data_IF_908765479200
#
_entry.id   IF_908765479200
#
_cell.length_a   1.000
_cell.length_b   1.000
_cell.length_c   1.000
_cell.angle_alpha   90.00
_cell.angle_beta   90.00
_cell.angle_gamma   90.00
#
_symmetry.space_group_name_H-M   'P 1'
#
loop_
_entity.id
_entity.type
_entity.pdbx_description
1 polymer ?
#
# COMPACT_ATOMS: atom_id res chain seq x y z
N UNK A 1 6.57 -20.00 -16.92
CA UNK A 1 5.13 -19.76 -17.13
C UNK A 1 4.28 -19.52 -18.17
N UNK A 2 2.85 -19.35 -18.39
CA UNK A 2 2.02 -19.01 -19.29
C UNK A 2 0.61 -18.87 -18.78
N UNK A 3 0.25 -17.56 -19.16
CA UNK A 3 -1.09 -17.01 -18.69
C UNK A 3 -1.70 -16.94 -20.29
N UNK A 4 -3.44 -17.19 -20.64
CA UNK A 4 -3.91 -16.64 -21.27
C UNK A 4 -4.49 -15.51 -21.58
N UNK A 5 -4.84 -14.84 -20.07
CA UNK A 5 -5.05 -13.49 -20.13
C UNK A 5 -4.23 -12.66 -20.31
N UNK A 6 -2.85 -12.86 -20.85
CA UNK A 6 -1.91 -11.76 -21.15
C UNK A 6 -2.04 -11.71 -23.01
N UNK A 7 -2.53 -12.60 -23.32
CA UNK A 7 -2.83 -12.79 -25.14
C UNK A 7 -3.81 -11.11 -25.32
N UNK A 8 -2.94 -10.61 -26.23
CA UNK A 8 -3.37 -9.31 -26.80
C UNK A 8 -5.02 -9.17 -26.87
N UNK A 9 -5.51 -10.27 -27.18
CA UNK A 9 -7.08 -9.96 -27.67
C UNK A 9 -7.86 -10.21 -26.23
N UNK A 10 -7.53 -11.02 -25.51
CA UNK A 10 -8.11 -11.38 -24.14
C UNK A 10 -8.04 -10.39 -23.20
N UNK A 11 -6.79 -9.83 -23.14
CA UNK A 11 -6.50 -8.32 -22.78
C UNK A 11 -7.51 -7.05 -23.32
N UNK A 12 -7.64 -7.03 -24.74
CA UNK A 12 -8.25 -6.26 -25.03
C UNK A 12 -9.80 -6.04 -24.78
N UNK A 13 -9.90 -7.61 -24.73
CA UNK A 13 -11.58 -7.85 -24.50
C UNK A 13 -11.71 -7.12 -23.53
N UNK A 14 -10.92 -7.56 -22.52
CA UNK A 14 -10.95 -7.74 -20.37
C UNK A 14 -11.30 -6.04 -20.90
N UNK A 15 -10.24 -5.52 -20.81
CA UNK A 15 -10.47 -4.01 -20.48
C UNK A 15 -11.93 -3.26 -21.45
N UNK A 16 -12.03 -3.42 -22.75
CA UNK A 16 -13.03 -3.22 -23.20
C UNK A 16 -14.54 -3.43 -22.77
N UNK A 17 -14.78 -5.24 -22.09
CA UNK A 17 -15.59 -5.28 -21.17
C UNK A 17 -15.66 -4.54 -19.53
N UNK A 18 -14.55 -3.96 -19.33
CA UNK A 18 -14.74 -3.04 -17.90
C UNK A 18 -15.33 -1.47 -18.43
N UNK A 19 -14.72 -0.80 -19.68
CA UNK A 19 -15.07 0.03 -20.05
C UNK A 19 -16.80 0.16 -20.34
N UNK A 20 -16.97 -0.59 -20.93
CA UNK A 20 -18.30 -0.81 -21.44
C UNK A 20 -19.19 -0.81 -19.79
N UNK A 21 -18.85 -1.84 -18.86
CA UNK A 21 -19.40 -2.05 -17.57
C UNK A 21 -19.82 -0.73 -17.24
N UNK A 22 -18.30 0.14 -17.05
CA UNK A 22 -18.13 1.66 -15.99
C UNK A 22 -19.29 2.41 -16.91
N UNK A 23 -19.40 2.46 -18.36
CA UNK A 23 -19.94 3.20 -19.00
C UNK A 23 -21.71 3.19 -18.84
N UNK A 24 -22.25 1.96 -19.16
CA UNK A 24 -23.48 1.37 -18.69
C UNK A 24 -24.00 1.80 -17.52
N UNK A 25 -22.85 1.32 -16.60
CA UNK A 25 -23.65 2.04 -15.06
C UNK A 25 -23.54 3.33 -14.70
N UNK A 26 -22.63 3.64 -14.52
CA UNK A 26 -22.82 5.32 -14.12
C UNK A 26 -23.34 6.12 -15.43
N UNK A 27 -24.09 5.58 -16.35
CA UNK A 27 -24.96 6.38 -17.35
C UNK A 27 -26.22 6.36 -16.75
N UNK A 28 -26.79 5.31 -16.04
CA UNK A 28 -28.22 5.31 -15.36
C UNK A 28 -28.34 6.75 -14.37
N UNK A 29 -29.36 6.77 -14.31
CA UNK A 29 -30.17 8.30 -13.84
C UNK A 29 -30.41 7.58 -12.57
N UNK A 30 -30.54 6.09 -12.39
CA UNK A 30 -30.78 6.01 -10.65
C UNK A 30 -29.17 5.79 -10.32
N UNK A 31 -28.77 6.62 -8.84
CA UNK A 31 -27.75 5.40 -8.47
C UNK A 31 -28.18 4.93 -7.30
N UNK A 32 -27.52 3.90 -8.30
CA UNK A 32 -27.78 2.38 -7.36
C UNK A 32 -26.01 1.63 -6.88
N UNK A 33 -26.18 2.28 -5.53
CA UNK A 33 -25.08 2.45 -4.19
C UNK A 33 -23.64 1.36 -5.06
N UNK A 34 -24.08 -0.26 -4.58
CA UNK A 34 -22.87 -0.92 -4.63
C UNK A 34 -22.85 -1.10 -6.24
N UNK A 35 -23.44 -0.88 -7.15
CA UNK A 35 -23.15 -1.37 -8.69
C UNK A 35 -22.11 0.15 -8.65
N UNK A 36 -22.20 1.13 -8.60
CA UNK A 36 -21.66 2.13 -8.73
C UNK A 36 -20.17 2.36 -8.19
N UNK A 37 -20.04 2.02 -6.47
CA UNK A 37 -18.83 1.50 -5.65
C UNK A 37 -18.01 0.74 -6.99
N UNK A 38 -18.49 -0.12 -7.13
CA UNK A 38 -17.82 -0.99 -8.02
C UNK A 38 -17.73 -0.31 -9.73
N UNK A 39 -18.10 -0.21 -10.30
CA UNK A 39 -17.49 0.69 -11.12
C UNK A 39 -16.55 1.77 -11.21
N UNK A 40 -16.65 2.79 -9.94
CA UNK A 40 -15.68 3.63 -9.77
C UNK A 40 -14.37 3.18 -9.74
N UNK A 41 -14.43 1.61 -8.76
CA UNK A 41 -13.39 1.61 -8.36
C UNK A 41 -12.42 0.71 -9.61
N UNK A 42 -13.26 0.15 -10.71
CA UNK A 42 -12.83 -0.27 -11.63
C UNK A 42 -12.48 0.96 -12.47
N UNK A 43 -12.96 1.73 -12.61
CA UNK A 43 -12.20 3.32 -13.56
C UNK A 43 -10.95 3.78 -12.69
N UNK A 44 -10.71 3.29 -11.51
CA UNK A 44 -9.50 4.31 -11.12
C UNK A 44 -8.67 3.08 -11.71
N UNK A 45 -8.93 1.68 -11.15
CA UNK A 45 -8.09 0.59 -11.28
C UNK A 45 -7.17 0.80 -12.68
N UNK A 46 -8.16 1.08 -13.77
CA UNK A 46 -7.55 1.35 -15.22
C UNK A 46 -7.26 2.89 -15.66
N UNK A 47 -6.91 3.39 -15.23
CA UNK A 47 -7.39 5.00 -15.10
C UNK A 47 -7.78 5.84 -16.23
N UNK A 48 -9.13 4.89 -15.79
CA UNK A 48 -10.18 5.75 -17.17
C UNK A 48 -10.69 6.94 -17.03
N UNK A 49 -10.22 7.93 -16.98
CA UNK A 49 -10.45 9.37 -16.89
C UNK A 49 -11.73 9.01 -18.11
N UNK A 50 -13.17 9.56 -18.20
CA UNK A 50 -14.01 9.77 -18.91
C UNK A 50 -15.01 10.84 -18.47
N UNK A 51 -15.68 11.57 -18.98
CA UNK A 51 -16.59 12.30 -18.82
C UNK A 51 -17.97 11.69 -17.95
N UNK A 52 -18.24 10.71 -18.23
CA UNK A 52 -19.16 9.73 -17.91
C UNK A 52 -18.88 9.70 -16.44
N UNK A 53 -17.72 8.87 -15.51
CA UNK A 53 -17.04 9.25 -14.62
C UNK A 53 -17.11 10.17 -14.12
N UNK A 54 -16.72 11.24 -14.87
CA UNK A 54 -16.61 12.96 -13.80
C UNK A 54 -18.16 13.53 -13.39
N UNK A 55 -18.61 12.86 -14.20
CA UNK A 55 -20.49 13.51 -13.81
C UNK A 55 -21.34 12.30 -12.95
N UNK A 56 -20.22 11.27 -12.92
CA UNK A 56 -20.91 10.38 -11.58
C UNK A 56 -20.44 10.87 -10.22
N UNK A 57 -19.41 11.36 -10.17
CA UNK A 57 -18.51 11.94 -9.05
C UNK A 57 -19.04 12.97 -8.55
N UNK A 58 -19.14 13.56 -9.85
CA UNK A 58 -20.07 15.36 -9.35
C UNK A 58 -21.59 14.85 -9.05
N UNK A 59 -21.89 14.03 -9.23
CA UNK A 59 -23.90 13.58 -8.58
C UNK A 59 -23.61 12.97 -7.33
N UNK A 60 -22.88 12.14 -6.87
CA UNK A 60 -22.34 11.65 -5.54
C UNK A 60 -21.83 12.37 -4.53
N UNK A 61 -20.90 13.29 -4.94
CA UNK A 61 -20.38 14.49 -4.35
C UNK A 61 -21.49 15.87 -3.78
N UNK A 62 -22.56 15.50 -4.57
CA UNK A 62 -23.43 16.52 -4.27
C UNK A 62 -24.83 16.28 -3.12
N UNK A 63 -24.77 15.51 -3.13
CA UNK A 63 -25.64 14.11 -2.27
C UNK A 63 -25.35 14.54 -0.75
N UNK A 64 -26.29 14.26 0.02
CA UNK A 64 -26.12 14.81 1.36
C UNK A 64 -24.93 14.58 2.11
N UNK A 65 -24.32 14.99 2.76
CA UNK A 65 -22.70 14.50 3.62
C UNK A 65 -23.68 13.28 4.76
N UNK A 66 -22.85 11.91 4.24
CA UNK A 66 -23.29 10.79 5.27
C UNK A 66 -24.11 9.85 4.76
N UNK A 67 -25.12 10.65 3.89
CA UNK A 67 -26.66 9.98 3.42
C UNK A 67 -26.32 8.27 2.87
N UNK A 68 -24.85 8.20 2.41
CA UNK A 68 -24.36 6.95 1.91
C UNK A 68 -22.78 7.20 1.79
N UNK A 69 -22.15 6.97 3.32
CA UNK A 69 -20.88 6.64 3.67
C UNK A 69 -19.87 6.49 2.49
N UNK A 70 -20.45 4.51 1.93
CA UNK A 70 -19.51 4.02 1.81
C UNK A 70 -19.03 4.46 0.05
N UNK A 71 -20.92 5.30 -0.64
CA UNK A 71 -20.84 5.65 -2.00
C UNK A 71 -19.76 6.99 -1.63
N UNK A 72 -19.99 7.56 -1.37
CA UNK A 72 -19.05 8.90 -0.67
C UNK A 72 -17.63 8.64 -0.48
N UNK A 73 -17.54 7.45 -0.01
CA UNK A 73 -15.91 7.45 -0.16
C UNK A 73 -15.34 6.71 -1.47
N UNK A 74 -16.23 6.26 -2.26
CA UNK A 74 -15.81 5.59 -3.26
C UNK A 74 -15.46 6.84 -4.49
N UNK A 75 -16.31 8.01 -4.19
CA UNK A 75 -16.49 8.81 -5.09
C UNK A 75 -14.75 9.71 -4.81
N UNK A 76 -15.25 9.84 -3.19
CA UNK A 76 -13.71 10.95 -3.13
C UNK A 76 -12.55 10.21 -3.11
N UNK A 77 -12.39 8.42 -3.17
CA UNK A 77 -11.03 7.94 -3.77
C UNK A 77 -11.02 8.31 -5.29
N UNK A 78 -12.13 8.12 -5.86
CA UNK A 78 -12.11 8.49 -7.51
C UNK A 78 -11.63 10.15 -7.76
N UNK A 79 -12.27 11.11 -6.99
CA UNK A 79 -11.36 12.13 -7.35
C UNK A 79 -10.45 12.73 -7.12
N UNK A 80 -9.81 11.64 -5.95
CA UNK A 80 -8.68 12.00 -5.76
C UNK A 80 -7.58 11.65 -6.65
N UNK A 81 -8.07 10.14 -6.88
CA UNK A 81 -7.18 9.20 -8.22
C UNK A 81 -7.15 10.02 -9.83
N UNK A 82 -8.52 10.45 -10.14
CA UNK A 82 -8.36 11.01 -11.28
C UNK A 82 -8.85 12.38 -11.95
N UNK A 83 -9.62 13.10 -10.80
CA UNK A 83 -10.12 14.11 -10.96
C UNK A 83 -8.83 15.14 -10.05
N UNK A 84 -7.74 15.33 -10.11
CA UNK A 84 -7.01 17.00 -9.33
C UNK A 84 -7.71 18.04 -9.49
N UNK A 85 -8.03 18.86 -8.33
CA UNK A 85 -8.70 20.53 -8.12
C UNK A 85 -10.03 20.43 -8.81
N UNK A 86 -10.78 19.42 -9.78
CA UNK A 86 -11.79 19.30 -10.13
C UNK A 86 -13.11 19.60 -9.03
N UNK A 87 -12.91 19.13 -7.55
CA UNK A 87 -13.77 18.85 -7.00
C UNK A 87 -14.11 19.85 -5.72
N UNK A 88 -13.01 20.67 -5.45
CA UNK A 88 -12.51 21.64 -4.66
C UNK A 88 -13.58 22.02 -3.54
N UNK A 89 -14.40 22.45 -3.90
CA UNK A 89 -15.74 22.94 -3.12
C UNK A 89 -16.82 22.10 -2.87
N UNK A 90 -17.39 20.87 -3.77
CA UNK A 90 -17.65 19.89 -2.98
C UNK A 90 -17.03 19.50 -1.83
N UNK A 91 -15.48 18.88 -1.64
CA UNK A 91 -14.94 17.94 -0.62
C UNK A 91 -14.51 18.70 0.16
N UNK A 92 -14.28 19.75 0.02
CA UNK A 92 -13.92 21.14 1.31
C UNK A 92 -15.44 20.92 2.09
N UNK A 93 -16.58 21.41 1.71
CA UNK A 93 -18.24 21.09 1.99
C UNK A 93 -18.30 19.65 2.92
N UNK A 94 -17.91 18.80 2.78
CA UNK A 94 -17.91 17.18 3.09
C UNK A 94 -16.57 17.46 4.07
N UNK A 95 -15.31 17.73 4.17
CA UNK A 95 -14.49 17.69 4.94
C UNK A 95 -15.10 18.55 6.51
N UNK A 96 -16.21 19.67 5.97
CA UNK A 96 -16.51 20.72 7.36
C UNK A 96 -17.71 19.35 7.64
N UNK A 97 -18.25 18.96 7.03
CA UNK A 97 -19.76 18.32 7.83
C UNK A 97 -19.83 17.02 7.91
N UNK A 98 -19.04 16.04 7.36
CA UNK A 98 -18.85 14.61 7.36
C UNK A 98 -18.44 13.79 9.15
N UNK A 99 -19.26 13.27 9.47
CA UNK A 99 -18.57 13.30 11.07
C UNK A 99 -18.02 11.09 10.62
N UNK A 100 -17.70 10.84 9.80
CA UNK A 100 -16.87 9.60 9.15
C UNK A 100 -15.48 10.13 8.53
N UNK A 101 -14.71 8.97 9.78
CA UNK A 101 -13.48 9.42 9.63
C UNK A 101 -12.17 9.18 8.39
N UNK A 102 -13.11 8.24 7.46
CA UNK A 102 -12.38 7.83 6.22
C UNK A 102 -12.80 8.95 5.38
N UNK A 103 -14.05 9.19 5.34
CA UNK A 103 -14.38 10.76 4.80
C UNK A 103 -14.15 11.33 4.54
N UNK A 104 -14.00 12.24 5.84
CA UNK A 104 -12.46 13.23 6.56
C UNK A 104 -11.12 13.31 6.06
N UNK A 105 -10.65 11.98 5.99
CA UNK A 105 -9.37 11.74 5.89
C UNK A 105 -8.80 11.59 4.06
N UNK A 106 -10.00 11.26 3.53
CA UNK A 106 -9.56 11.05 1.85
C UNK A 106 -10.25 12.38 1.50
N UNK A 107 -10.89 13.52 2.43
CA UNK A 107 -11.04 15.17 1.76
C UNK A 107 -9.86 15.55 1.87
N UNK A 108 -9.62 15.51 3.58
CA UNK A 108 -8.05 16.52 3.42
C UNK A 108 -6.89 16.23 2.51
N UNK A 109 -6.66 14.91 2.32
CA UNK A 109 -5.77 14.92 1.64
C UNK A 109 -6.05 15.47 0.26
N UNK A 110 -6.83 14.70 -0.26
CA UNK A 110 -7.38 15.57 -1.45
C UNK A 110 -7.07 17.07 -1.59
N UNK A 111 -7.86 17.51 -0.67
CA UNK A 111 -7.41 19.49 -0.16
C UNK A 111 -6.38 19.63 -0.48
N UNK A 112 -5.40 18.84 0.99
CA UNK A 112 -3.54 19.54 1.20
C UNK A 112 -2.91 19.35 -0.28
N UNK A 113 -3.06 18.52 -1.12
CA UNK A 113 -2.61 18.28 -2.40
C UNK A 113 -3.21 19.40 -3.48
N UNK A 114 -3.98 20.10 -3.22
CA UNK A 114 -4.71 21.00 -3.72
C UNK A 114 -4.30 22.12 -3.53
N UNK A 115 -3.37 22.38 -2.33
CA UNK A 115 -3.47 23.81 -1.99
C UNK A 115 -2.23 24.39 -2.26
N UNK A 116 -2.32 26.12 -2.32
CA UNK A 116 -1.09 26.59 -2.07
C UNK A 116 -0.21 26.80 -1.05
N UNK A 117 -0.87 26.52 -0.21
CA UNK A 117 -0.05 26.42 1.11
C UNK A 117 -0.64 25.30 2.45
N UNK A 118 0.25 24.21 2.08
CA UNK A 118 0.20 23.22 2.95
C UNK A 118 -0.06 23.29 4.45
N UNK A 119 0.94 24.11 4.96
CA UNK A 119 1.27 24.13 6.38
C UNK A 119 0.28 25.19 6.93
N UNK A 120 -0.35 25.94 6.22
CA UNK A 120 -1.66 26.14 7.17
C UNK A 120 -3.26 25.55 6.65
N UNK A 121 -3.08 25.23 5.80
CA UNK A 121 -4.33 23.94 5.30
C UNK A 121 -4.36 22.67 6.52
N UNK A 122 -2.77 22.51 6.82
CA UNK A 122 -2.56 21.29 8.07
C UNK A 122 -2.81 21.81 9.39
N UNK A 123 -2.69 23.77 9.64
CA UNK A 123 -3.34 24.20 11.06
C UNK A 123 -4.92 23.89 11.30
N UNK A 124 -5.35 24.47 10.08
CA UNK A 124 -6.68 23.87 9.52
C UNK A 124 -7.59 22.79 10.13
N UNK A 125 -6.68 21.86 9.12
CA UNK A 125 -7.11 20.55 9.68
C UNK A 125 -7.14 20.08 10.88
N UNK A 126 -5.83 20.35 11.90
CA UNK A 126 -5.46 20.06 13.13
C UNK A 126 -7.13 20.26 13.99
N UNK A 127 -6.89 21.76 13.90
CA UNK A 127 -8.30 22.10 14.64
C UNK A 127 -9.97 21.84 14.31
N UNK A 128 -9.72 21.27 13.24
CA UNK A 128 -11.51 20.67 12.74
C UNK A 128 -10.90 19.66 13.41
N UNK A 129 -9.95 18.30 13.44
CA UNK A 129 -10.35 17.41 13.84
C UNK A 129 -9.94 17.57 15.48
N UNK A 130 -9.52 18.34 16.21
CA UNK A 130 -9.80 19.00 17.64
C UNK A 130 -10.83 19.11 18.41
N UNK A 131 -11.68 19.99 17.62
CA UNK A 131 -13.04 20.41 17.44
C UNK A 131 -14.43 19.51 16.90
N UNK A 132 -13.76 18.40 16.75
CA UNK A 132 -14.90 17.68 15.81
C UNK A 132 -15.14 16.07 16.29
N UNK A 133 -14.11 15.56 16.80
CA UNK A 133 -13.62 14.30 16.67
C UNK A 133 -13.40 14.16 18.20
N UNK A 134 -14.21 13.84 18.73
CA UNK A 134 -13.74 13.10 21.16
C UNK A 134 -12.98 12.24 20.62
N UNK A 135 -12.85 11.45 19.86
CA UNK A 135 -12.60 9.73 20.09
C UNK A 135 -10.90 10.29 18.80
N UNK A 136 -10.77 11.20 18.52
CA UNK A 136 -9.47 11.72 17.64
C UNK A 136 -7.87 10.70 17.98
N UNK A 137 -7.89 10.82 19.55
CA UNK A 137 -6.65 10.15 20.32
C UNK A 137 -6.20 9.07 19.89
N UNK A 138 -7.79 8.14 20.02
CA UNK A 138 -8.45 6.88 19.95
C UNK A 138 -8.71 6.04 18.47
N UNK A 139 -9.02 7.07 17.59
CA UNK A 139 -9.20 6.79 16.15
C UNK A 139 -8.14 6.32 15.44
N UNK A 140 -7.80 4.94 14.86
CA UNK A 140 -6.79 4.87 14.05
C UNK A 140 -6.62 5.58 12.80
N UNK A 141 -7.41 5.85 12.25
CA UNK A 141 -7.85 6.74 11.27
C UNK A 141 -7.42 8.37 11.56
N UNK A 142 -8.25 8.72 12.18
CA UNK A 142 -7.85 10.28 13.01
C UNK A 142 -6.37 10.76 13.57
N UNK A 143 -5.73 9.57 14.39
CA UNK A 143 -4.01 9.69 14.54
C UNK A 143 -3.14 9.56 13.67
N UNK A 144 -3.72 9.08 12.59
CA UNK A 144 -2.47 8.88 11.83
C UNK A 144 -2.48 10.32 11.04
N UNK A 145 -3.66 10.86 10.61
CA UNK A 145 -4.30 11.84 9.75
C UNK A 145 -3.10 13.43 10.73
N UNK A 146 -3.43 12.93 11.84
CA UNK A 146 -3.48 14.14 13.02
C UNK A 146 -1.47 14.24 12.49
N UNK A 147 -0.41 12.88 13.08
CA UNK A 147 0.50 12.60 12.85
C UNK A 147 0.90 13.08 11.25
N UNK A 148 0.15 12.88 10.20
CA UNK A 148 0.88 13.40 8.75
C UNK A 148 0.59 15.27 9.06
N UNK A 149 -0.28 15.45 9.60
CA UNK A 149 -0.29 16.94 9.68
C UNK A 149 0.26 17.79 10.15
N UNK A 150 1.03 16.89 11.44
CA UNK A 150 2.19 17.45 12.29
C UNK A 150 3.51 17.57 11.45
N UNK A 151 3.22 16.23 10.66
CA UNK A 151 4.54 16.11 9.67
C UNK A 151 4.72 17.49 8.54
N UNK A 152 3.90 17.66 7.98
CA UNK A 152 3.62 18.65 7.29
C UNK A 152 4.23 20.30 8.10
N UNK A 153 3.78 20.33 8.86
CA UNK A 153 3.92 22.02 9.83
C UNK A 153 5.48 21.43 10.42
N UNK A 154 6.14 20.53 10.89
CA UNK A 154 7.53 20.00 11.28
C UNK A 154 7.91 18.76 10.89
N UNK A 155 8.36 18.80 9.86
CA UNK A 155 9.64 17.49 8.84
C UNK A 155 10.78 17.07 10.23
N UNK A 156 11.37 18.49 10.47
CA UNK A 156 12.19 17.82 11.48
C UNK A 156 11.72 17.01 12.45
N UNK A 157 10.76 16.50 13.07
CA UNK A 157 10.30 15.69 14.02
C UNK A 157 10.07 13.94 13.83
N UNK A 158 10.03 14.01 12.42
CA UNK A 158 10.32 12.46 12.45
C UNK A 158 11.64 12.11 11.66
N UNK A 159 12.37 11.93 12.52
CA UNK A 159 13.82 11.35 12.41
C UNK A 159 13.54 9.93 12.23
N UNK A 160 14.33 9.42 11.20
CA UNK A 160 14.16 7.70 11.10
C UNK A 160 15.40 7.25 12.45
N UNK A 161 15.18 6.29 12.99
CA UNK A 161 15.50 5.28 13.75
C UNK A 161 16.66 4.52 13.54
N UNK A 162 17.58 4.07 13.81
CA UNK A 162 18.85 3.39 13.33
C UNK A 162 18.25 2.05 12.44
N UNK A 163 19.18 2.52 10.88
CA UNK A 163 18.61 1.02 9.85
C UNK A 163 19.47 -0.25 10.46
N UNK A 164 20.39 0.00 10.74
CA UNK A 164 21.64 -0.91 11.25
C UNK A 164 20.51 -1.67 12.71
N UNK A 165 20.48 -0.65 13.52
CA UNK A 165 19.14 -1.44 14.61
C UNK A 165 18.29 -2.47 13.86
N UNK A 166 17.43 -2.04 13.23
CA UNK A 166 16.22 -2.77 11.93
C UNK A 166 16.96 -4.00 11.53
N UNK A 167 17.75 -3.39 10.35
CA UNK A 167 18.48 -4.68 9.76
C UNK A 167 19.17 -6.03 10.32
N UNK A 168 19.45 -5.70 11.42
CA UNK A 168 20.82 -6.48 12.42
C UNK A 168 19.54 -7.05 13.35
N UNK A 169 18.39 -6.51 13.62
CA UNK A 169 16.99 -7.08 14.98
C UNK A 169 16.99 -8.90 14.57
N UNK A 170 16.61 -9.33 15.74
CA UNK A 170 16.23 -10.43 15.66
C UNK A 170 14.97 -10.79 16.04
N UNK A 171 14.10 -10.47 15.11
CA UNK A 171 12.54 -10.30 15.25
C UNK A 171 12.01 -12.01 16.45
N UNK A 172 11.86 -12.78 15.20
CA UNK A 172 11.71 -14.41 16.38
C UNK A 172 12.45 -15.00 15.68
N UNK A 173 13.11 -16.70 16.91
CA UNK A 173 14.00 -17.45 16.33
C UNK A 173 14.05 -18.08 15.12
N UNK A 174 14.59 -18.66 14.60
CA UNK A 174 14.28 -19.53 13.54
C UNK A 174 13.63 -18.95 11.88
N UNK A 175 13.54 -17.59 11.85
CA UNK A 175 12.92 -16.80 10.84
C UNK A 175 13.14 -16.53 9.97
N UNK A 176 12.71 -16.82 8.77
CA UNK A 176 13.03 -15.64 7.81
C UNK A 176 12.50 -14.39 7.66
N UNK A 177 13.04 -13.54 7.37
CA UNK A 177 12.76 -11.53 7.43
C UNK A 177 12.94 -11.40 5.56
N UNK A 178 11.91 -10.58 5.56
CA UNK A 178 12.20 -9.98 4.25
C UNK A 178 11.60 -8.31 5.05
N UNK A 179 13.06 -7.64 3.98
CA UNK A 179 12.55 -6.49 4.59
C UNK A 179 12.33 -5.58 2.98
N UNK A 180 11.10 -4.89 3.21
CA UNK A 180 10.87 -4.03 2.06
C UNK A 180 10.76 -2.60 2.35
N UNK A 181 12.16 -2.00 1.70
CA UNK A 181 12.58 -0.74 1.89
C UNK A 181 12.27 0.60 0.62
N UNK A 182 11.60 1.66 0.95
CA UNK A 182 10.79 2.20 0.35
C UNK A 182 11.58 4.04 0.76
N UNK A 183 10.88 4.36 -0.46
CA UNK A 183 11.05 6.62 0.11
C UNK A 183 9.29 6.39 0.27
N UNK A 184 9.52 7.90 1.18
CA UNK A 184 7.97 8.41 1.45
C UNK A 184 7.41 8.12 0.09
N UNK A 185 8.27 9.45 -0.71
CA UNK A 185 7.20 8.86 -2.27
C UNK A 185 7.29 7.55 -2.50
N UNK A 186 6.24 6.99 -2.82
CA UNK A 186 5.83 5.42 -3.12
C UNK A 186 5.99 6.03 -5.19
N UNK A 187 6.39 6.85 -6.27
CA UNK A 187 6.27 6.93 -6.89
C UNK A 187 7.24 6.25 -7.31
N UNK A 188 8.30 5.73 -6.73
CA UNK A 188 10.04 5.13 -6.99
C UNK A 188 9.65 3.89 -6.47
N UNK A 189 10.24 2.87 -7.20
CA UNK A 189 10.51 1.60 -6.65
C UNK A 189 11.40 1.34 -5.14
N UNK A 190 10.53 1.14 -4.34
CA UNK A 190 11.55 0.11 -3.31
C UNK A 190 12.68 -0.67 -3.49
N UNK A 191 13.02 -1.41 -2.48
CA UNK A 191 13.82 -2.50 -2.65
C UNK A 191 13.52 -3.69 -1.72
N UNK A 192 13.92 -4.87 -2.17
CA UNK A 192 13.67 -6.17 -1.33
C UNK A 192 14.44 -6.91 -1.18
N UNK A 193 15.14 -6.88 0.12
CA UNK A 193 16.52 -7.69 0.69
C UNK A 193 15.48 -8.74 1.53
N UNK A 194 16.49 -10.31 1.78
CA UNK A 194 15.87 -11.10 2.66
C UNK A 194 17.51 -11.66 3.43
N UNK A 195 16.59 -11.74 4.68
CA UNK A 195 17.72 -12.03 6.03
C UNK A 195 16.86 -13.83 6.47
N UNK A 196 18.27 -14.41 6.85
CA UNK A 196 17.97 -15.95 6.50
C UNK A 196 17.68 -16.35 8.41
N UNK A 197 17.19 -17.38 8.52
CA UNK A 197 16.94 -17.42 9.82
C UNK A 197 18.70 -17.46 10.32
N UNK A 198 19.33 -17.48 10.29
CA UNK A 198 20.72 -17.60 10.61
C UNK A 198 21.13 -16.03 11.30
N UNK A 199 20.91 -15.10 10.14
CA UNK A 199 20.46 -14.06 10.43
C UNK A 199 21.78 -13.45 9.29
N UNK A 200 22.28 -14.39 8.65
CA UNK A 200 22.80 -13.62 7.03
C UNK A 200 22.26 -13.25 6.09
N UNK A 201 22.36 -12.69 5.59
CA UNK A 201 21.95 -12.01 4.28
C UNK A 201 21.53 -13.34 3.12
N UNK A 202 20.78 -13.51 2.45
CA UNK A 202 20.24 -14.24 1.37
C UNK A 202 21.42 -13.08 0.33
N UNK A 203 22.40 -14.09 -0.61
CA UNK A 203 23.11 -13.31 -1.77
C UNK A 203 23.38 -14.20 -2.92
N UNK A 204 23.21 -13.66 -3.61
CA UNK A 204 23.48 -13.98 -5.16
C UNK A 204 25.00 -14.67 -5.61
N UNK A 205 25.14 -15.94 -6.71
CA UNK A 205 26.10 -16.22 -6.90
C UNK A 205 27.57 -16.00 -6.95
N UNK A 206 27.28 -14.54 -7.63
CA UNK A 206 28.85 -13.48 -7.41
C UNK A 206 29.06 -13.25 -5.96
N UNK A 207 28.22 -13.37 -4.79
CA UNK A 207 28.51 -12.94 -3.52
C UNK A 207 27.92 -11.82 -3.44
N UNK A 208 27.15 -10.81 -3.70
CA UNK A 208 26.61 -9.71 -3.82
C UNK A 208 25.60 -9.76 -2.81
N UNK A 209 24.70 -9.18 -2.03
CA UNK A 209 23.87 -9.28 -1.55
C UNK A 209 21.74 -9.43 -2.92
N UNK A 210 21.31 -10.49 -2.64
CA UNK A 210 20.22 -10.42 -3.35
C UNK A 210 19.21 -9.60 -2.95
N UNK A 211 18.98 -8.98 -4.01
CA UNK A 211 17.93 -7.86 -4.08
C UNK A 211 17.01 -7.87 -4.83
N UNK A 212 15.95 -7.06 -5.33
CA UNK A 212 15.00 -7.40 -6.09
C UNK A 212 14.39 -5.29 -6.17
N UNK A 213 13.75 -4.68 -7.26
CA UNK A 213 12.84 -3.35 -6.72
C UNK A 213 11.85 -3.95 -6.68
N UNK A 214 11.33 -3.26 -6.04
CA UNK A 214 9.59 -3.70 -5.49
C UNK A 214 8.33 -2.53 -5.09
N UNK A 215 7.43 -2.27 -5.80
CA UNK A 215 6.59 -1.57 -5.49
C UNK A 215 5.72 -1.48 -4.39
N UNK A 216 5.18 -0.52 -3.80
CA UNK A 216 4.21 -0.45 -2.55
C UNK A 216 2.84 0.91 -2.51
N UNK A 217 2.81 1.19 -4.26
CA UNK A 217 1.74 2.26 -4.54
C UNK A 217 0.39 1.58 -4.51
N UNK A 218 -0.24 2.18 -4.45
CA UNK A 218 -1.77 2.02 -4.89
C UNK A 218 -2.12 2.82 -6.13
N UNK A 219 -3.31 2.27 -6.35
CA UNK A 219 -3.45 3.11 -7.95
C UNK A 219 -3.92 4.55 -7.23
N UNK A 220 -4.60 5.01 -6.15
CA UNK A 220 -4.80 6.36 -6.14
C UNK A 220 -3.73 6.76 -5.37
N UNK A 221 -3.03 6.18 -5.14
CA UNK A 221 -1.78 6.81 -4.29
C UNK A 221 -1.42 7.19 -2.68
N UNK A 222 -2.92 7.44 -2.33
CA UNK A 222 -3.37 7.68 -1.17
C UNK A 222 -3.03 7.12 -0.04
N UNK A 223 -2.56 7.79 1.33
CA UNK A 223 -1.90 7.96 2.20
C UNK A 223 -1.93 5.84 2.99
N UNK A 224 -1.05 5.22 3.57
CA UNK A 224 -1.54 3.92 4.16
C UNK A 224 -2.55 3.76 5.03
N UNK A 225 -3.12 4.50 5.67
CA UNK A 225 -3.72 4.63 6.96
C UNK A 225 -5.50 4.93 6.32
N UNK A 226 -5.25 5.12 4.92
CA UNK A 226 -6.88 4.79 3.90
C UNK A 226 -7.07 3.34 3.42
N UNK A 227 -8.35 3.37 3.72
CA UNK A 227 -8.28 1.72 2.91
C UNK A 227 -7.75 1.98 1.66
N UNK A 228 -7.42 0.94 1.03
CA UNK A 228 -7.05 0.58 -0.54
C UNK A 228 -5.87 1.79 -1.27
N UNK A 229 -4.79 2.39 -0.02
CA UNK A 229 -4.14 3.47 -0.12
C UNK A 229 -2.60 2.68 -0.24
N UNK A 230 -1.87 3.34 0.23
CA UNK A 230 -0.66 2.57 -0.77
C UNK A 230 0.27 1.36 0.53
N UNK A 231 0.68 0.96 0.87
CA UNK A 231 0.95 -0.51 1.53
C UNK A 231 1.68 0.24 2.87
N UNK A 232 1.28 -0.19 4.04
CA UNK A 232 1.41 0.30 4.98
C UNK A 232 2.57 -0.15 5.78
N UNK A 233 3.39 0.88 6.60
CA UNK A 233 5.08 0.79 6.70
C UNK A 233 4.19 -0.27 8.28
N UNK A 234 5.41 -1.18 8.68
CA UNK A 234 5.82 -1.82 9.40
C UNK A 234 5.66 -3.57 9.58
N UNK A 235 5.42 -4.11 10.22
CA UNK A 235 5.96 -6.17 10.29
C UNK A 235 4.54 -6.77 9.77
N UNK A 236 4.41 -7.63 8.76
CA UNK A 236 3.28 -8.88 8.49
C UNK A 236 3.91 -9.69 8.80
N UNK A 237 3.15 -10.86 9.23
CA UNK A 237 3.75 -11.71 9.48
C UNK A 237 3.59 -12.70 7.45
N UNK A 238 4.37 -13.45 7.28
CA UNK A 238 4.21 -14.43 6.38
C UNK A 238 3.75 -15.80 6.69
N UNK A 239 2.55 -16.51 6.23
CA UNK A 239 2.31 -17.40 6.72
C UNK A 239 2.34 -18.71 5.48
N UNK A 240 2.81 -18.25 4.16
CA UNK A 240 2.81 -19.50 3.13
C UNK A 240 3.27 -18.31 1.95
N UNK A 241 2.68 -19.24 0.99
CA UNK A 241 2.63 -18.87 -0.78
C UNK A 241 1.00 -18.94 -1.24
N UNK A 242 0.50 -18.74 -2.24
CA UNK A 242 -0.75 -19.20 -2.81
C UNK A 242 -0.59 -18.71 -4.18
N UNK A 243 -1.28 -19.13 -5.37
CA UNK A 243 -1.20 -18.73 -6.67
C UNK A 243 -3.08 -18.24 -6.87
N UNK A 244 -3.23 -16.74 -7.02
CA UNK A 244 -4.10 -16.22 -6.83
C UNK A 244 -5.26 -16.64 -8.72
N UNK A 245 -6.31 -16.63 -8.23
CA UNK A 245 -7.62 -16.66 -9.60
C UNK A 245 -7.28 -15.81 -9.75
N UNK A 246 -7.49 -14.42 -9.66
CA UNK A 246 -7.56 -13.00 -9.91
C UNK A 246 -6.62 -13.08 -11.40
N UNK A 247 -6.83 -13.17 -13.13
CA UNK A 247 -6.29 -12.85 -14.02
C UNK A 247 -4.77 -11.52 -13.90
N UNK A 248 -5.05 -10.73 -13.56
CA UNK A 248 -4.45 -9.57 -13.03
C UNK A 248 -3.25 -9.59 -12.47
N UNK A 249 -3.33 -10.37 -11.44
CA UNK A 249 -2.49 -11.28 -10.57
C UNK A 249 -1.31 -11.50 -11.20
N UNK A 250 -2.14 -13.03 -12.00
CA UNK A 250 -1.54 -14.31 -12.53
C UNK A 250 -1.35 -15.38 -11.81
N UNK A 251 -0.26 -16.24 -12.64
CA UNK A 251 -0.21 -17.47 -12.29
C UNK A 251 0.79 -17.62 -11.23
N UNK A 252 2.14 -16.44 -11.26
CA UNK A 252 3.03 -16.75 -10.67
C UNK A 252 2.55 -16.45 -8.82
N UNK A 253 2.70 -17.91 -8.18
CA UNK A 253 3.00 -17.55 -6.66
C UNK A 253 3.20 -16.60 -6.48
N UNK A 254 2.12 -15.63 -5.15
CA UNK A 254 2.14 -14.91 -4.56
C UNK A 254 2.89 -15.22 -2.73
N UNK A 255 3.63 -14.40 -2.28
CA UNK A 255 3.91 -14.57 -0.82
C UNK A 255 2.34 -14.06 0.21
N UNK A 256 2.03 -14.83 0.95
CA UNK A 256 0.73 -14.80 1.72
C UNK A 256 1.39 -13.88 2.99
N UNK A 257 0.85 -12.90 3.29
CA UNK A 257 0.85 -11.74 4.37
C UNK A 257 -0.20 -11.38 4.81
N UNK A 258 -0.22 -11.63 6.59
CA UNK A 258 -1.16 -11.21 6.79
C UNK A 258 -0.65 -10.09 8.14
N UNK A 259 -1.86 -8.90 8.12
CA UNK A 259 -1.79 -8.10 8.76
C UNK A 259 -2.19 -7.88 10.30
N UNK A 260 -1.57 -7.31 11.76
CA UNK A 260 -2.43 -7.33 12.52
C UNK A 260 -3.77 -7.03 12.40
N UNK A 261 -4.62 -7.79 13.76
CA UNK A 261 -6.25 -8.04 13.54
C UNK A 261 -6.69 -8.88 11.94
N UNK A 262 -5.85 -9.28 11.23
CA UNK A 262 -6.24 -10.01 10.07
C UNK A 262 -6.58 -11.64 10.66
N UNK A 263 -6.05 -11.95 11.18
CA UNK A 263 -5.83 -13.35 11.34
C UNK A 263 -5.86 -13.07 13.63
N UNK A 264 -5.64 -14.28 14.29
CA UNK A 264 -5.20 -14.26 15.51
C UNK A 264 -3.98 -13.82 15.91
N UNK A 265 -3.56 -13.43 16.80
CA UNK A 265 -1.93 -12.89 17.16
C UNK A 265 -1.08 -14.93 17.04
N UNK A 266 -2.00 -15.30 17.62
CA UNK A 266 -1.13 -16.74 17.62
C UNK A 266 -0.96 -17.18 15.80
N UNK A 267 -1.59 -16.82 15.15
CA UNK A 267 -1.17 -17.01 13.84
C UNK A 267 -0.45 -15.95 13.00
N UNK A 268 -0.57 -15.24 13.76
CA UNK A 268 0.50 -13.96 13.33
C UNK A 268 2.09 -14.21 13.69
N UNK A 269 1.96 -14.62 14.97
CA UNK A 269 3.19 -15.20 15.73
C UNK A 269 3.72 -16.55 15.92
N UNK A 270 3.17 -17.14 14.52
CA UNK A 270 3.77 -18.24 13.85
C UNK A 270 3.23 -19.20 15.50
N UNK A 271 2.40 -19.41 16.37
CA UNK A 271 2.21 -20.26 17.05
C UNK A 271 3.37 -19.97 18.52
N UNK A 272 4.14 -19.38 18.66
CA UNK A 272 5.44 -19.13 19.51
C UNK A 272 4.89 -18.31 20.69
N UNK A 273 4.29 -17.46 20.39
CA UNK A 273 3.28 -16.66 21.69
C UNK A 273 2.31 -16.70 21.94
N UNK A 274 1.64 -17.31 22.78
CA UNK A 274 0.12 -17.74 23.84
C UNK A 274 -0.51 -16.36 23.62
N UNK A 275 -0.87 -15.47 22.81
CA UNK A 275 -1.26 -14.79 23.01
C UNK A 275 -3.06 -14.23 22.71
N UNK A 276 -3.44 -13.87 23.49
CA UNK A 276 -5.03 -14.35 23.70
C UNK A 276 -5.61 -13.19 22.41
N UNK A 277 -5.22 -11.37 22.84
CA UNK A 277 -5.88 -10.70 22.01
C UNK A 277 -4.72 -9.67 21.62
N UNK A 278 -5.08 -8.88 20.79
CA UNK A 278 -4.48 -7.56 19.99
C UNK A 278 -3.61 -7.07 21.13
N UNK A 279 -2.61 -6.93 21.60
CA UNK A 279 -2.14 -5.58 22.00
C UNK A 279 -1.23 -5.07 21.50
N UNK A 280 -1.16 -3.64 21.13
CA UNK A 280 0.09 -2.99 20.79
C UNK A 280 1.43 -2.82 21.40
N UNK A 281 1.76 -3.37 22.58
CA UNK A 281 3.03 -3.66 23.21
C UNK A 281 3.59 -5.12 22.76
N UNK A 282 2.77 -6.05 22.46
CA UNK A 282 3.22 -7.36 21.64
C UNK A 282 3.88 -6.69 20.54
N UNK A 283 3.15 -6.38 19.36
CA UNK A 283 3.55 -5.83 18.20
C UNK A 283 4.77 -4.67 18.53
N UNK A 284 4.84 -4.26 19.56
CA UNK A 284 6.30 -3.32 19.55
C UNK A 284 7.21 -4.21 20.40
N UNK A 285 6.99 -5.44 20.68
CA UNK A 285 8.47 -6.14 21.32
C UNK A 285 8.68 -7.10 20.31
N UNK A 286 8.26 -7.29 18.48
CA UNK A 286 9.10 -7.21 17.44
C UNK A 286 9.87 -6.56 16.99
N UNK A 287 9.92 -4.88 17.51
CA UNK A 287 10.78 -3.85 17.07
C UNK A 287 11.83 -3.59 17.78
N UNK A 288 13.29 -3.37 17.33
CA UNK A 288 14.46 -2.78 17.62
C UNK A 288 14.10 -2.04 18.80
N UNK A 289 15.20 -1.68 19.94
CA UNK A 289 14.54 -0.87 20.58
C UNK A 289 14.48 0.73 20.37
N UNK A 290 15.22 1.32 19.37
CA UNK A 290 15.20 2.42 19.06
C UNK A 290 13.80 3.06 17.79
N UNK A 291 13.08 1.81 17.79
CA UNK A 291 11.93 1.62 16.79
C UNK A 291 10.68 1.64 17.43
N UNK A 292 11.01 1.22 18.76
CA UNK A 292 9.26 1.06 19.62
C UNK A 292 9.02 2.49 19.70
N UNK A 293 9.36 3.59 19.16
CA UNK A 293 8.58 4.82 19.80
C UNK A 293 8.95 5.88 18.45
N UNK A 294 9.07 4.93 17.02
CA UNK A 294 8.95 5.53 15.46
C UNK A 294 7.37 5.23 15.38
N UNK A 295 6.22 6.27 15.44
CA UNK A 295 5.43 6.19 15.21
C UNK A 295 4.56 5.21 14.20
N UNK A 296 5.38 6.08 12.41
CA UNK A 296 5.21 5.29 11.31
C UNK A 296 5.39 3.97 11.62
N UNK A 297 6.20 3.00 11.88
CA UNK A 297 6.17 1.25 11.67
C UNK A 297 5.21 0.39 12.09
N UNK A 298 4.27 1.56 13.03
CA UNK A 298 3.20 0.91 13.55
C UNK A 298 1.54 0.99 12.53
N UNK A 299 1.82 1.50 10.98
CA UNK A 299 0.84 1.89 10.16
C UNK A 299 0.20 0.38 9.87
N UNK A 300 1.22 -0.83 10.02
CA UNK A 300 0.63 -1.84 9.64
C UNK A 300 -0.21 -2.17 10.65
N UNK A 301 -0.16 -1.57 11.94
CA UNK A 301 -0.95 -2.42 13.00
C UNK A 301 -2.76 -1.33 12.64
N UNK A 302 -2.07 -0.51 12.98
CA UNK A 302 -3.10 0.68 13.21
C UNK A 302 -4.42 0.40 11.45
N UNK A 303 -3.73 -0.05 10.21
CA UNK A 303 -4.21 -0.35 9.13
C UNK A 303 -5.24 -1.72 9.24
N UNK A 304 -4.37 -2.56 9.88
CA UNK A 304 -4.73 -4.06 10.40
C UNK A 304 -6.24 -3.51 11.17
N UNK A 305 -6.27 -2.64 12.01
CA UNK A 305 -7.30 -2.13 12.87
C UNK A 305 -8.57 -1.80 12.69
N UNK A 306 -8.30 -1.02 11.52
CA UNK A 306 -9.51 -0.43 10.61
C UNK A 306 -10.15 -1.45 9.28
N UNK A 307 -9.40 -2.83 9.66
CA UNK A 307 -9.54 -3.85 8.90
C UNK A 307 -9.20 -3.93 7.35
N UNK A 308 -8.39 -3.36 6.83
CA UNK A 308 -7.23 -3.65 5.52
C UNK A 308 -6.50 -5.02 6.14
N UNK A 309 -6.53 -5.85 4.45
CA UNK A 309 -6.84 -6.67 4.61
C UNK A 309 -6.32 -7.57 3.44
N UNK A 310 -5.68 -9.18 3.32
CA UNK A 310 -5.37 -9.63 2.05
C UNK A 310 -4.12 -9.13 1.42
N UNK A 311 -3.25 -8.23 1.88
CA UNK A 311 -1.61 -7.66 1.47
C UNK A 311 -1.20 -8.76 1.31
N UNK A 312 -0.68 -9.14 0.34
CA UNK A 312 0.41 -10.07 -0.03
C UNK A 312 1.45 -9.54 -1.07
N UNK A 313 2.71 -10.23 -1.49
CA UNK A 313 3.40 -9.67 -2.55
C UNK A 313 3.70 -10.81 -3.51
N UNK A 314 3.38 -10.16 -4.71
CA UNK A 314 2.59 -10.73 -6.32
C UNK A 314 3.62 -9.97 -7.58
N UNK A 315 3.37 -10.98 -8.34
CA UNK A 315 3.83 -10.16 -9.86
C UNK A 315 2.28 -10.01 -10.32
N UNK A 316 2.39 -9.25 -11.80
CA UNK A 316 1.27 -8.41 -12.28
C UNK A 316 1.29 -9.35 -13.69
N UNK A 317 0.02 -9.15 -14.36
CA UNK A 317 -0.51 -9.64 -15.19
C UNK A 317 -0.80 -8.43 -16.04
N UNK A 318 -1.27 -7.47 -15.62
CA UNK A 318 -1.66 -5.83 -15.99
C UNK A 318 -1.53 -5.50 -17.48
N UNK A 319 -2.10 -4.82 -17.61
CA UNK A 319 -1.02 -3.53 -19.28
C UNK A 319 -0.39 -2.89 -18.74
N UNK A 320 0.82 -3.03 -19.12
CA UNK A 320 1.91 -2.27 -18.23
C UNK A 320 1.84 -0.53 -19.59
N UNK A 321 1.19 -0.85 -20.68
CA UNK A 321 1.12 0.45 -21.20
C UNK A 321 0.05 1.86 -20.57
N UNK A 322 -0.36 1.23 -19.78
CA UNK A 322 -1.19 2.05 -18.64
C UNK A 322 -0.24 3.27 -17.80
N UNK A 323 1.06 2.47 -18.00
CA UNK A 323 2.24 3.28 -16.69
C UNK A 323 3.17 3.56 -17.67
N UNK A 324 3.29 3.37 -18.58
CA UNK A 324 4.70 3.68 -19.34
C UNK A 324 5.47 5.47 -19.62
N UNK A 325 4.69 6.30 -19.10
CA UNK A 325 4.62 7.62 -19.04
C UNK A 325 4.88 7.76 -17.22
N UNK A 326 4.88 6.90 -16.35
CA UNK A 326 4.61 6.71 -14.43
C UNK A 326 6.27 6.47 -14.36
N UNK A 327 6.82 7.41 -12.78
CA UNK A 327 8.23 6.91 -12.42
C UNK A 327 8.06 5.75 -12.49
N UNK A 328 7.62 5.02 -11.93
CA UNK A 328 7.42 3.09 -11.67
C UNK A 328 7.61 2.83 -12.61
N UNK A 329 7.38 2.81 -14.43
CA UNK A 329 7.21 2.16 -15.21
C UNK A 329 8.91 0.93 -14.98
N UNK A 330 8.76 -0.44 -15.27
CA UNK A 330 7.95 -1.07 -15.80
C UNK A 330 6.97 -1.83 -14.73
N UNK A 331 6.64 -1.41 -13.59
CA UNK A 331 6.27 -1.69 -12.65
C UNK A 331 4.27 -1.61 -12.45
N UNK A 332 3.76 -2.36 -11.66
CA UNK A 332 2.34 -1.91 -11.84
C UNK A 332 1.78 -2.17 -10.47
N UNK A 333 1.28 -0.57 -9.93
CA UNK A 333 0.27 -0.18 -9.35
C UNK A 333 -0.58 -1.15 -8.60
N UNK A 334 -0.99 -1.78 -7.38
CA UNK A 334 -1.87 -2.53 -6.99
C UNK A 334 -2.92 -2.01 -5.99
N UNK A 335 -3.82 -2.11 -5.28
CA UNK A 335 -4.87 -1.61 -4.02
C UNK A 335 -4.05 -1.85 -2.85
N UNK A 336 -3.08 -1.34 -2.76
CA UNK A 336 -2.27 -1.53 -0.96
C UNK A 336 -1.20 -2.79 -1.34
N UNK A 337 -0.65 -3.95 -2.18
CA UNK A 337 0.32 -4.94 -2.25
C UNK A 337 1.76 -4.49 -2.42
N UNK A 338 2.09 -5.02 -2.44
CA UNK A 338 3.49 -5.11 -2.90
C UNK A 338 3.98 -5.79 -4.39
N UNK A 339 4.32 -4.83 -5.31
CA UNK A 339 4.54 -5.64 -6.59
C UNK A 339 5.55 -5.30 -7.32
N UNK A 340 6.49 -6.91 -7.99
CA UNK A 340 6.92 -6.76 -8.40
C UNK A 340 6.92 -7.04 -9.74
N UNK A 341 7.95 -6.46 -11.08
CA UNK A 341 7.83 -6.41 -11.80
C UNK A 341 7.75 -7.77 -12.52
N UNK A 342 7.08 -8.35 -13.56
CA UNK A 342 6.62 -9.01 -14.52
C UNK A 342 6.72 -8.61 -15.71
N UNK A 343 7.24 -8.96 -16.84
CA UNK A 343 7.25 -8.79 -18.28
C UNK A 343 6.96 -10.04 -19.08
N UNK A 344 5.78 -9.99 -19.56
CA UNK A 344 5.09 -10.87 -20.36
C UNK A 344 5.24 -11.30 -21.79
N UNK A 345 5.23 -11.83 -22.87
CA UNK A 345 5.53 -11.77 -24.19
C UNK A 345 3.49 -12.16 -24.68
N UNK A 346 3.01 -11.40 -25.06
CA UNK A 346 1.57 -11.20 -25.27
C UNK A 346 1.08 -11.68 -26.55
N UNK A 347 1.51 -12.32 -27.40
CA UNK A 347 1.57 -13.27 -28.35
C UNK A 347 1.66 -14.69 -28.26
N UNK A 348 2.63 -15.42 -27.01
CA UNK A 348 2.12 -16.68 -26.70
C UNK A 348 2.03 -16.74 -25.23
N UNK A 349 1.84 -15.94 -24.51
CA UNK A 349 1.44 -15.69 -22.82
C UNK A 349 2.41 -15.97 -22.38
N UNK A 350 3.70 -16.50 -22.55
CA UNK A 350 5.02 -16.66 -21.50
C UNK A 350 5.41 -15.81 -20.65
N UNK A 351 5.62 -15.93 -19.63
CA UNK A 351 6.70 -14.88 -18.51
C UNK A 351 8.21 -15.22 -18.79
N UNK A 352 8.61 -13.65 -19.66
CA UNK A 352 9.89 -13.51 -20.36
C UNK A 352 10.98 -13.35 -19.27
N UNK A 353 10.57 -12.22 -17.73
CA UNK A 353 11.37 -11.66 -17.07
C UNK A 353 10.63 -11.83 -15.64
N UNK A 354 10.81 -12.31 -14.81
CA UNK A 354 9.81 -11.81 -13.24
C UNK A 354 10.74 -12.07 -11.84
N UNK A 355 10.23 -10.52 -11.52
CA UNK A 355 11.22 -10.67 -9.74
C UNK A 355 10.13 -10.77 -9.14
N UNK A 356 9.02 -11.42 -9.15
CA UNK A 356 8.86 -12.23 -8.38
C UNK A 356 8.95 -13.58 -8.23
N UNK A 357 9.48 -14.32 -9.29
CA UNK A 357 10.20 -15.90 -9.76
C UNK A 357 11.22 -15.35 -8.69
N UNK A 358 12.07 -14.32 -8.88
CA UNK A 358 13.48 -14.05 -8.41
C UNK A 358 13.70 -14.26 -6.47
N UNK A 359 12.22 -13.30 -6.44
CA UNK A 359 11.94 -13.38 -5.01
C UNK A 359 11.66 -14.64 -4.54
N UNK A 360 10.86 -15.52 -5.01
CA UNK A 360 10.06 -16.62 -4.55
C UNK A 360 11.83 -17.73 -4.36
N UNK A 361 12.29 -17.74 -5.34
CA UNK A 361 13.23 -18.44 -5.38
C UNK A 361 14.53 -18.10 -4.02
N UNK A 362 14.49 -17.02 -3.66
CA UNK A 362 15.78 -16.47 -2.79
C UNK A 362 15.12 -16.95 -1.41
N UNK A 363 13.24 -16.40 -1.48
CA UNK A 363 12.77 -16.60 0.03
C UNK A 363 12.98 -18.32 0.35
N UNK A 364 12.46 -19.44 -0.82
CA UNK A 364 12.65 -20.55 -0.73
C UNK A 364 14.11 -20.98 -0.14
N UNK A 365 15.14 -20.46 -0.95
CA UNK A 365 16.31 -20.75 -0.56
C UNK A 365 17.22 -20.79 1.39
N UNK A 366 16.29 -20.08 1.86
CA UNK A 366 16.18 -20.10 3.19
C UNK A 366 15.72 -21.24 4.03
N UNK A 367 15.12 -21.63 3.23
CA UNK A 367 14.10 -23.56 4.03
C UNK A 367 13.03 -23.27 4.81
N UNK A 368 12.81 -21.78 4.97
CA UNK A 368 11.66 -21.67 5.69
C UNK A 368 10.50 -21.00 5.42
N UNK A 369 9.36 -21.27 5.19
CA UNK A 369 8.57 -20.73 4.36
C UNK A 369 7.44 -19.59 5.25
N UNK A 370 7.83 -19.42 6.20
CA UNK A 370 7.37 -18.50 7.56
C UNK A 370 8.28 -17.68 7.82
N UNK A 371 7.73 -16.40 8.48
CA UNK A 371 8.78 -15.19 9.13
C UNK A 371 7.78 -14.41 9.00
N UNK A 372 8.78 -12.84 8.86
CA UNK A 372 7.93 -11.48 8.72
C UNK A 372 8.34 -11.04 7.56
N UNK A 373 7.71 -10.32 7.07
CA UNK A 373 7.90 -8.71 6.11
C UNK A 373 7.90 -7.66 7.21
N UNK A 374 8.74 -6.96 7.13
CA UNK A 374 8.83 -5.50 7.24
C UNK A 374 9.07 -4.12 6.22
N UNK A 375 8.00 -3.49 6.28
CA UNK A 375 8.27 -2.55 5.15
C UNK A 375 8.45 -1.48 6.13
N UNK A 376 9.42 -0.67 5.41
CA UNK A 376 10.25 0.42 6.07
C UNK A 376 10.42 1.43 4.94
N UNK A 377 10.03 3.00 5.35
CA UNK A 377 10.43 3.94 4.34
C UNK A 377 11.94 4.99 5.06
N UNK A 378 12.54 5.25 4.27
CA UNK A 378 14.08 5.84 4.90
C UNK A 378 14.25 7.09 4.86
N UNK A 379 13.76 7.80 3.46
CA UNK A 379 13.81 9.28 3.31
C UNK A 379 12.32 9.59 2.03
N UNK A 380 12.81 10.83 1.56
CA UNK A 380 11.68 11.54 0.87
C UNK A 380 12.38 11.83 -0.62
N UNK A 381 13.85 11.30 -0.90
CA UNK A 381 14.36 11.30 -2.45
C UNK A 381 13.37 11.26 -3.60
N UNK A 382 13.50 11.46 -4.48
CA UNK A 382 12.63 11.29 -5.69
C UNK A 382 13.55 10.36 -6.45
N UNK A 383 13.95 9.12 -6.24
CA UNK A 383 14.63 8.12 -7.03
C UNK A 383 14.31 6.66 -6.33
N UNK A 384 14.66 5.77 -6.89
CA UNK A 384 14.50 4.11 -6.34
C UNK A 384 15.95 3.96 -5.64
N UNK A 385 14.91 3.19 -4.40
CA UNK A 385 15.82 2.73 -3.09
C UNK A 385 16.97 1.87 -4.27
N UNK A 386 18.10 1.94 -4.15
CA UNK A 386 19.46 0.85 -4.59
C UNK A 386 19.91 0.32 -3.26
N UNK A 387 20.56 -0.69 -3.81
CA UNK A 387 21.32 -1.90 -2.49
C UNK A 387 22.53 -0.80 -1.92
N UNK A 388 23.37 -0.34 -2.84
CA UNK A 388 24.56 0.62 -2.21
C UNK A 388 24.12 0.78 -1.17
N UNK A 389 22.88 1.93 -1.00
CA UNK A 389 22.37 2.61 0.43
C UNK A 389 22.15 1.68 0.98
N UNK A 390 21.30 0.57 0.75
CA UNK A 390 21.27 -0.23 2.06
C UNK A 390 22.54 -1.34 2.72
N UNK A 391 23.64 -1.51 2.10
CA UNK A 391 24.55 -2.54 2.03
C UNK A 391 25.53 -1.78 3.34
N UNK A 392 25.77 -0.32 3.70
CA UNK A 392 26.24 0.17 4.51
C UNK A 392 25.89 -0.25 5.91
N UNK A 393 24.33 -0.13 6.17
CA UNK A 393 23.63 -0.67 7.38
C UNK A 393 23.61 -2.05 7.66
N UNK A 394 23.87 -2.81 7.14
CA UNK A 394 24.01 -4.30 6.86
C UNK A 394 25.13 -5.01 6.94
N UNK A 395 26.12 -4.35 6.83
CA UNK A 395 27.60 -5.19 6.75
C UNK A 395 28.35 -4.75 8.21
N UNK A 396 27.88 -3.40 8.59
CA UNK A 396 28.50 -2.56 10.17
C UNK A 396 27.96 -3.52 11.38
N UNK A 397 26.75 -4.17 11.00
CA UNK A 397 26.38 -5.24 12.26
C UNK A 397 27.36 -6.21 12.77
N UNK A 398 28.21 -6.79 11.64
CA UNK A 398 28.81 -7.65 11.02
C UNK A 398 30.82 -7.21 11.48
N UNK A 399 30.70 -6.38 12.34
CA UNK A 399 32.11 -5.57 12.65
C UNK A 399 32.26 -5.91 14.53
N UNK A 400 31.42 -6.74 14.88
CA UNK A 400 31.18 -6.97 16.55
C UNK A 400 31.89 -8.44 17.16
#
# INVERSE_FOLDING_TARGET
MKSEFILKENKDQYYKTIIDEINRTLSENEIKSSKWIFALDNAQSIFYDSSIVKNAVDRILKLPVDKNVKLQISALETAYTLYKNDFNNYISEIAKKTNDQTSFAIAVNYLLNNSANKIIASIEFLDTIERKFDNAETNSILRNVKYHLENIIDPNQEQIPSLTELFNHKYQNGKTIIFSVHRKNRHFPGITIIKRPDGEFVKNKDGSVFNIPQLAISFSNLPAYIPNGNTPQGVYSIIGTYVSSTQTIGPTPNILLRSPFEVSPNIFYHNENKIQSWQIEDYRNLLPQSWKNYFPIYQSFYAGEIGRKLIIMHGSTDDLSLYKDLPYFPYTPTKGCLSSKEIWDDQNGKCIDSDQVKLLNAFYSTYKKKGFLVVVEIDDKEMPVTIDEIEQYINKGLQR
#
